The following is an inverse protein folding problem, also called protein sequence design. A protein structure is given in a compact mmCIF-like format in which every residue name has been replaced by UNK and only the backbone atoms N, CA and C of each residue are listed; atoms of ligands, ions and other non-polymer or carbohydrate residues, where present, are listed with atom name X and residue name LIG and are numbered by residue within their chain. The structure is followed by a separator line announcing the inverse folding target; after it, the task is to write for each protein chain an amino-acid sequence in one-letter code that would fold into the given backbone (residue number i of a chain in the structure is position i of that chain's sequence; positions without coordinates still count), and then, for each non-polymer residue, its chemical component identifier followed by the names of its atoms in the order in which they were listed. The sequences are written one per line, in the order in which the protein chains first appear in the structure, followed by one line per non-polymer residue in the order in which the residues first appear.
data_IF_136677304977
#
_entry.id   IF_136677304977
#
_cell.length_a   1.000
_cell.length_b   1.000
_cell.length_c   1.000
_cell.angle_alpha   90.00
_cell.angle_beta   90.00
_cell.angle_gamma   90.00
#
_symmetry.space_group_name_H-M   'P 1'
#
loop_
_entity.id
_entity.type
_entity.pdbx_description
1 polymer ?
#
# COMPACT_ATOMS: atom_id res chain seq x y z
N UNK A 1 25.75 12.71 -31.44
CA UNK A 1 24.92 14.20 -31.03
C UNK A 1 24.61 13.73 -29.86
N UNK A 2 25.65 14.19 -28.54
CA UNK A 2 25.90 15.48 -27.80
C UNK A 2 24.68 15.92 -27.34
N UNK A 3 24.09 16.27 -25.88
CA UNK A 3 25.03 16.63 -24.86
C UNK A 3 23.83 16.59 -23.72
N UNK A 4 24.37 15.88 -22.61
CA UNK A 4 24.96 16.40 -21.15
C UNK A 4 24.65 17.70 -20.70
N UNK A 5 23.71 17.63 -19.81
CA UNK A 5 23.87 18.88 -18.30
C UNK A 5 23.77 18.50 -17.42
N UNK A 6 24.74 18.37 -16.47
CA UNK A 6 24.64 18.59 -15.00
C UNK A 6 24.39 19.87 -14.55
N UNK A 7 23.80 20.75 -13.59
CA UNK A 7 24.32 20.85 -12.46
C UNK A 7 23.73 21.34 -11.45
N UNK A 8 24.59 20.81 -10.10
CA UNK A 8 24.10 20.59 -8.44
C UNK A 8 23.61 22.17 -8.02
N UNK A 9 22.98 22.49 -6.76
CA UNK A 9 23.13 22.56 -6.01
C UNK A 9 22.50 23.38 -4.58
N UNK A 10 23.06 23.14 -3.13
CA UNK A 10 22.36 24.14 -2.01
C UNK A 10 21.28 23.14 -1.39
N UNK A 11 21.75 22.91 -0.45
CA UNK A 11 22.56 23.06 0.98
C UNK A 11 21.02 24.19 1.50
N UNK A 12 20.62 23.84 2.49
CA UNK A 12 19.85 24.61 3.40
C UNK A 12 20.49 24.30 4.83
N UNK A 13 21.58 25.01 5.38
CA UNK A 13 22.13 25.01 6.53
C UNK A 13 20.75 25.92 8.00
N UNK A 14 20.66 25.04 9.02
CA UNK A 14 19.86 25.51 9.75
C UNK A 14 20.01 25.19 11.43
N UNK A 15 20.68 26.08 11.91
CA UNK A 15 21.30 26.79 12.97
C UNK A 15 21.06 26.06 14.60
N UNK A 16 22.03 26.17 15.02
CA UNK A 16 22.11 25.70 16.40
C UNK A 16 21.70 26.97 17.09
N UNK A 17 21.33 26.67 18.48
CA UNK A 17 21.09 27.80 19.65
C UNK A 17 22.06 27.54 20.63
N UNK A 18 22.49 28.21 21.19
CA UNK A 18 23.20 28.11 22.57
C UNK A 18 23.05 29.06 23.42
N UNK A 19 22.31 28.70 24.44
CA UNK A 19 22.54 29.79 25.57
C UNK A 19 23.09 29.07 26.75
N UNK A 20 23.87 30.28 27.23
CA UNK A 20 24.87 30.34 28.19
C UNK A 20 24.55 29.88 30.09
N UNK A 21 25.53 29.71 30.99
CA UNK A 21 25.37 30.65 31.88
C UNK A 21 26.65 31.09 32.00
N UNK A 22 26.28 32.29 32.47
CA UNK A 22 27.35 33.16 33.24
C UNK A 22 27.34 33.20 34.68
N UNK A 23 27.90 32.99 35.72
CA UNK A 23 28.03 33.79 37.00
C UNK A 23 29.32 33.57 37.41
N UNK A 24 30.02 34.60 37.73
CA UNK A 24 31.50 34.39 39.06
C UNK A 24 30.87 34.42 40.27
N UNK A 25 32.01 34.42 41.45
CA UNK A 25 32.78 34.64 41.87
C UNK A 25 33.25 33.47 43.38
N UNK A 26 34.09 34.00 44.28
CA UNK A 26 35.38 33.82 44.40
C UNK A 26 35.80 33.48 45.52
N UNK A 27 36.91 32.87 46.23
CA UNK A 27 37.63 32.77 47.61
C UNK A 27 37.98 31.03 47.84
N UNK A 28 38.83 31.03 48.24
CA UNK A 28 40.45 31.81 48.59
C UNK A 28 41.62 30.88 48.90
N UNK A 29 42.73 31.13 48.37
CA UNK A 29 44.03 30.56 49.07
C UNK A 29 44.39 28.78 49.53
N UNK A 30 44.96 27.83 49.00
CA UNK A 30 46.08 27.30 49.59
C UNK A 30 47.17 27.30 48.47
N UNK A 31 48.49 27.41 49.69
CA UNK A 31 49.64 27.61 48.79
C UNK A 31 50.73 26.17 48.76
N UNK A 32 50.50 26.06 47.48
CA UNK A 32 51.84 25.01 47.02
C UNK A 32 52.49 25.21 45.99
N UNK A 33 53.74 25.35 46.33
CA UNK A 33 54.89 26.15 45.14
C UNK A 33 55.15 25.12 44.13
N UNK A 34 54.93 25.35 42.83
CA UNK A 34 55.37 24.85 41.99
C UNK A 34 56.74 24.55 41.34
N UNK A 35 57.39 23.34 40.97
CA UNK A 35 58.65 23.37 40.50
C UNK A 35 58.57 24.68 39.44
N UNK A 36 59.25 25.60 39.15
CA UNK A 36 59.41 25.92 38.24
C UNK A 36 60.14 24.95 37.09
N UNK A 37 59.71 24.99 36.35
CA UNK A 37 60.76 24.25 34.81
C UNK A 37 61.44 25.06 34.42
N UNK A 38 62.91 25.15 34.89
CA UNK A 38 64.04 25.03 34.41
C UNK A 38 64.33 25.25 32.75
N UNK A 39 63.46 25.92 31.95
CA UNK A 39 63.79 26.21 30.42
C UNK A 39 65.31 26.73 30.11
N UNK A 40 66.55 26.24 30.77
CA UNK A 40 67.90 26.36 31.31
C UNK A 40 68.49 25.23 30.36
N UNK A 41 67.83 24.30 31.07
CA UNK A 41 68.67 22.94 31.39
C UNK A 41 68.47 22.29 30.29
N UNK A 42 68.23 22.65 29.04
CA UNK A 42 68.44 21.65 27.82
C UNK A 42 68.84 22.44 26.24
N UNK A 43 69.82 23.88 26.80
CA UNK A 43 70.27 24.54 26.06
C UNK A 43 71.27 25.13 25.51
N UNK A 44 72.36 23.26 25.58
CA UNK A 44 73.18 23.29 24.88
C UNK A 44 73.18 22.79 23.73
N UNK A 45 72.95 23.49 22.59
CA UNK A 45 73.66 22.57 21.43
C UNK A 45 72.64 21.73 20.06
N UNK A 46 71.40 22.70 20.30
CA UNK A 46 70.47 22.71 18.51
C UNK A 46 69.54 23.75 18.18
N UNK A 47 69.95 24.97 18.08
CA UNK A 47 69.47 26.19 17.27
C UNK A 47 69.32 25.61 15.78
N UNK A 48 68.26 25.18 15.42
CA UNK A 48 67.93 25.28 14.31
C UNK A 48 67.15 23.71 14.39
N UNK A 49 65.53 24.22 14.76
CA UNK A 49 64.10 23.32 14.75
C UNK A 49 62.76 23.68 15.53
N UNK A 50 63.33 25.33 16.20
CA UNK A 50 61.80 25.59 16.72
C UNK A 50 60.71 25.83 15.96
N UNK A 51 60.64 25.77 14.80
CA UNK A 51 59.12 25.51 14.50
C UNK A 51 58.58 23.90 14.32
N UNK A 52 59.38 22.85 14.38
CA UNK A 52 58.80 21.48 14.81
C UNK A 52 58.21 21.05 15.89
N UNK A 53 58.79 21.37 16.65
CA UNK A 53 58.56 21.44 18.74
C UNK A 53 56.69 20.91 18.75
N UNK A 54 56.27 22.60 18.41
CA UNK A 54 54.68 22.65 18.94
C UNK A 54 54.09 21.84 17.82
N UNK A 55 54.48 21.78 16.89
CA UNK A 55 53.10 20.78 15.98
C UNK A 55 53.79 19.32 16.08
N UNK A 56 54.94 18.91 16.64
CA UNK A 56 55.39 17.50 17.42
C UNK A 56 53.84 17.58 18.37
N UNK A 57 53.92 18.63 18.95
CA UNK A 57 53.59 18.28 20.54
C UNK A 57 51.90 18.09 20.36
N UNK A 58 51.26 18.73 19.50
CA UNK A 58 50.02 19.01 18.61
C UNK A 58 49.88 17.46 18.26
N UNK A 59 50.13 17.24 17.23
CA UNK A 59 50.14 15.89 16.79
C UNK A 59 50.44 14.60 17.51
N UNK A 60 51.43 14.86 18.47
CA UNK A 60 51.31 13.97 19.68
C UNK A 60 50.26 14.11 20.33
N UNK A 61 49.86 14.94 21.11
CA UNK A 61 48.46 14.85 21.87
C UNK A 61 47.40 14.97 21.18
N UNK A 62 47.42 15.23 19.93
CA UNK A 62 46.20 14.60 18.85
C UNK A 62 46.50 12.85 18.83
N UNK A 63 47.32 12.39 19.08
CA UNK A 63 47.57 10.76 18.66
C UNK A 63 47.25 10.86 19.80
N UNK A 64 47.79 11.07 21.29
CA UNK A 64 47.62 10.45 22.42
C UNK A 64 45.98 10.57 22.94
N UNK A 65 45.00 11.38 22.42
CA UNK A 65 43.70 12.09 22.36
C UNK A 65 43.10 10.79 21.97
N UNK A 66 43.34 10.29 20.39
CA UNK A 66 42.95 9.13 19.57
C UNK A 66 43.13 8.08 20.03
N UNK A 67 43.82 7.81 21.29
CA UNK A 67 44.80 6.37 21.04
C UNK A 67 43.64 6.20 22.98
N UNK A 68 43.52 7.37 23.84
CA UNK A 68 42.72 7.59 24.96
C UNK A 68 41.26 7.46 24.36
N UNK A 69 41.20 7.79 23.30
CA UNK A 69 39.43 8.08 22.73
C UNK A 69 38.92 6.26 22.10
N UNK A 70 40.31 5.84 21.76
CA UNK A 70 40.23 4.20 20.82
C UNK A 70 40.26 3.77 22.37
N UNK A 71 40.76 3.54 23.35
CA UNK A 71 40.87 2.61 25.07
C UNK A 71 39.37 2.95 25.35
N UNK A 72 38.99 4.41 25.43
CA UNK A 72 37.78 4.42 25.97
C UNK A 72 36.73 3.97 25.63
N UNK A 73 36.61 3.77 24.13
CA UNK A 73 35.60 3.06 22.87
C UNK A 73 35.80 1.91 22.87
N UNK A 74 36.97 1.27 23.13
CA UNK A 74 37.12 0.02 23.53
C UNK A 74 36.77 -0.35 24.81
N UNK A 75 36.77 0.23 26.12
CA UNK A 75 36.06 -0.36 27.15
C UNK A 75 34.79 -1.27 27.11
N UNK A 76 34.97 -2.34 27.71
CA UNK A 76 33.77 -3.23 27.87
C UNK A 76 32.41 -2.42 27.99
N UNK A 77 32.32 -1.37 28.69
CA UNK A 77 31.07 -0.54 28.91
C UNK A 77 30.95 0.31 28.02
N UNK A 78 31.85 0.90 26.66
CA UNK A 78 31.38 1.50 25.69
C UNK A 78 30.96 0.12 24.82
N UNK A 79 31.63 -0.77 24.65
CA UNK A 79 30.76 -2.04 23.64
C UNK A 79 29.96 -2.20 24.00
N UNK A 80 29.67 -2.32 25.52
CA UNK A 80 28.21 -2.71 25.85
C UNK A 80 27.34 -1.62 25.46
N UNK A 81 27.64 -0.19 25.47
CA UNK A 81 26.27 0.67 25.09
C UNK A 81 26.55 0.63 23.13
N UNK A 82 26.97 0.14 22.55
CA UNK A 82 27.32 0.11 21.35
C UNK A 82 26.65 -1.17 20.67
N UNK A 83 26.42 -1.79 21.67
CA UNK A 83 25.49 -3.06 21.07
C UNK A 83 23.84 -3.04 21.68
N UNK A 84 23.62 -2.11 22.66
CA UNK A 84 22.95 -1.61 22.83
C UNK A 84 21.86 -0.86 22.33
N UNK A 85 22.58 0.01 21.73
CA UNK A 85 22.30 1.14 20.49
C UNK A 85 21.58 0.50 19.17
N UNK A 86 22.69 -0.52 18.74
CA UNK A 86 22.89 -1.19 17.30
C UNK A 86 21.87 -2.08 17.22
N UNK A 87 21.25 -2.59 18.96
CA UNK A 87 19.82 -3.14 19.04
C UNK A 87 18.43 -2.72 18.88
N UNK A 88 18.62 -1.75 19.62
CA UNK A 88 17.71 -0.61 19.42
C UNK A 88 17.27 0.25 18.04
N UNK A 89 18.40 0.48 17.30
CA UNK A 89 18.06 0.66 15.65
C UNK A 89 18.10 0.01 15.09
N UNK A 90 18.61 -1.43 15.43
CA UNK A 90 17.46 -2.70 14.61
C UNK A 90 16.31 -2.83 14.76
N UNK A 91 16.04 -2.62 16.19
CA UNK A 91 14.77 -2.95 16.44
C UNK A 91 13.99 -1.82 15.76
N UNK A 92 14.10 -0.57 15.90
CA UNK A 92 13.27 0.40 15.19
C UNK A 92 13.27 0.73 13.63
N UNK A 93 13.89 -0.24 12.88
CA UNK A 93 14.05 -0.49 11.48
C UNK A 93 13.17 -1.69 10.98
N UNK A 94 13.43 -2.33 11.87
CA UNK A 94 12.59 -3.67 11.97
C UNK A 94 10.82 -3.37 12.12
N UNK A 95 10.14 -2.20 13.27
CA UNK A 95 8.98 -2.14 13.32
C UNK A 95 9.14 -0.74 11.93
N UNK A 96 9.88 -0.03 11.87
CA UNK A 96 9.66 0.81 10.60
C UNK A 96 8.91 -0.23 9.54
N UNK A 97 9.78 -0.75 9.23
CA UNK A 97 9.39 -1.81 7.84
C UNK A 97 8.75 -2.75 8.13
N UNK A 98 8.03 -3.02 9.01
CA UNK A 98 6.76 -3.74 9.46
C UNK A 98 5.48 -3.03 9.19
N UNK A 99 5.65 -1.82 9.80
CA UNK A 99 4.47 -0.92 9.71
C UNK A 99 4.50 -0.59 8.00
N UNK A 100 5.69 -0.12 7.42
CA UNK A 100 5.58 0.04 6.20
C UNK A 100 4.51 -1.21 5.07
N UNK A 101 4.96 -2.41 5.43
CA UNK A 101 4.72 -3.76 4.77
C UNK A 101 3.40 -4.29 5.59
N UNK A 102 2.84 -3.38 6.37
CA UNK A 102 1.51 -3.71 6.66
C UNK A 102 0.49 -2.87 6.03
N UNK A 103 0.75 -1.70 6.11
CA UNK A 103 0.07 -0.89 5.14
C UNK A 103 0.38 -1.20 3.21
N UNK A 104 1.38 -1.29 2.87
CA UNK A 104 1.24 -2.28 1.17
C UNK A 104 0.77 -2.94 1.16
N UNK A 105 0.72 -3.92 2.33
CA UNK A 105 -0.64 -5.46 2.35
C UNK A 105 -2.36 -4.98 2.61
N UNK A 106 -2.64 -3.52 3.21
CA UNK A 106 -3.79 -3.33 3.17
C UNK A 106 -4.15 -2.63 2.33
N UNK A 107 -3.08 -2.08 1.46
CA UNK A 107 -3.27 -1.23 -0.42
C UNK A 107 -3.63 -2.44 -0.88
N UNK A 108 -2.62 -3.36 -1.14
CA UNK A 108 -3.00 -4.26 -2.39
C UNK A 108 -4.70 -4.62 -1.81
N UNK A 109 -4.91 -5.33 -0.36
CA UNK A 109 -6.46 -5.75 -0.55
C UNK A 109 -7.61 -4.99 -0.79
N UNK A 110 -7.00 -3.58 -0.59
CA UNK A 110 -8.06 -2.40 -1.12
C UNK A 110 -8.12 -2.28 -2.38
N UNK A 111 -7.21 -2.36 -3.18
CA UNK A 111 -6.76 -2.68 -4.23
C UNK A 111 -7.76 -3.85 -5.39
N UNK A 112 -7.29 -4.87 -4.97
CA UNK A 112 -8.18 -6.22 -5.48
C UNK A 112 -9.28 -6.58 -5.42
N UNK A 113 -9.93 -5.73 -3.98
CA UNK A 113 -11.20 -5.40 -3.82
C UNK A 113 -11.88 -4.55 -5.21
N UNK A 114 -11.29 -3.49 -5.29
CA UNK A 114 -11.52 -2.30 -5.99
C UNK A 114 -11.39 -2.92 -7.81
N UNK A 115 -10.71 -3.60 -8.13
CA UNK A 115 -10.47 -4.60 -9.14
C UNK A 115 -11.35 -5.24 -9.49
N UNK A 116 -11.76 -6.52 -8.45
CA UNK A 116 -12.79 -7.12 -8.51
C UNK A 116 -14.29 -6.60 -9.00
N UNK A 117 -14.51 -5.55 -8.44
CA UNK A 117 -15.81 -4.87 -8.38
C UNK A 117 -16.00 -3.81 -9.84
N UNK A 118 -14.86 -4.00 -10.43
CA UNK A 118 -14.77 -2.95 -11.46
C UNK A 118 -15.11 -3.97 -12.44
N UNK A 119 -14.36 -5.01 -12.62
CA UNK A 119 -14.42 -6.38 -13.49
C UNK A 119 -16.21 -7.27 -13.28
N UNK A 120 -16.77 -6.79 -12.01
CA UNK A 120 -18.01 -7.35 -12.55
C UNK A 120 -18.81 -5.99 -12.95
N UNK A 121 -18.92 -5.10 -12.16
CA UNK A 121 -19.44 -4.16 -13.67
C UNK A 121 -19.16 -4.25 -15.14
N UNK A 122 -18.20 -4.49 -15.58
CA UNK A 122 -17.77 -4.45 -17.22
C UNK A 122 -18.18 -5.83 -17.04
N UNK A 123 -18.31 -7.21 -16.59
CA UNK A 123 -19.31 -7.91 -16.93
C UNK A 123 -20.54 -7.65 -17.70
N UNK A 124 -21.08 -6.91 -16.19
CA UNK A 124 -23.07 -6.85 -16.28
C UNK A 124 -22.93 -5.84 -17.96
N UNK A 125 -22.05 -4.91 -17.77
CA UNK A 125 -22.44 -3.80 -19.17
C UNK A 125 -21.95 -4.66 -20.45
N UNK A 126 -20.97 -5.80 -20.38
CA UNK A 126 -21.25 -6.60 -21.60
C UNK A 126 -21.39 -7.40 -21.92
N UNK A 127 -22.72 -7.97 -20.84
CA UNK A 127 -23.99 -8.90 -20.88
C UNK A 127 -24.27 -8.12 -21.28
N UNK A 128 -24.85 -7.23 -21.59
CA UNK A 128 -25.96 -5.80 -21.28
C UNK A 128 -25.92 -5.85 -22.81
N UNK A 129 -24.50 -5.22 -23.65
CA UNK A 129 -24.33 -4.93 -24.58
C UNK A 129 -24.47 -6.45 -26.01
N UNK A 130 -24.07 -7.64 -24.92
CA UNK A 130 -24.13 -8.75 -26.31
C UNK A 130 -25.44 -8.82 -26.48
N UNK A 131 -26.07 -9.28 -25.27
CA UNK A 131 -27.82 -8.90 -25.83
C UNK A 131 -28.71 -7.86 -26.59
N UNK A 132 -28.48 -6.46 -25.56
CA UNK A 132 -29.54 -5.70 -26.27
C UNK A 132 -28.65 -5.05 -27.89
N UNK A 133 -27.30 -4.99 -28.29
CA UNK A 133 -27.03 -4.53 -28.89
C UNK A 133 -27.65 -5.21 -30.57
N UNK A 134 -27.51 -6.40 -30.47
CA UNK A 134 -28.31 -7.29 -31.69
C UNK A 134 -29.41 -6.65 -32.01
N UNK A 135 -30.67 -7.04 -30.75
CA UNK A 135 -31.71 -6.29 -30.78
C UNK A 135 -32.12 -4.88 -31.36
N UNK A 136 -31.25 -4.28 -30.92
CA UNK A 136 -31.15 -2.74 -31.37
C UNK A 136 -31.40 -2.73 -32.95
N UNK A 137 -29.86 -3.20 -33.09
CA UNK A 137 -29.97 -3.37 -34.89
C UNK A 137 -31.11 -3.86 -35.57
N UNK A 138 -32.09 -4.13 -35.17
CA UNK A 138 -33.65 -4.56 -35.75
C UNK A 138 -34.27 -3.61 -36.39
N UNK A 139 -34.34 -2.40 -35.94
CA UNK A 139 -34.43 -1.25 -36.34
C UNK A 139 -33.93 -0.06 -36.65
N UNK A 140 -34.43 0.47 -37.28
CA UNK A 140 -33.94 2.08 -38.42
C UNK A 140 -34.13 3.00 -37.30
N UNK A 141 -32.89 4.11 -37.69
CA UNK A 141 -32.56 5.43 -36.91
C UNK A 141 -33.21 6.43 -37.36
N UNK A 142 -33.26 7.28 -37.05
CA UNK A 142 -33.87 8.74 -37.82
C UNK A 142 -32.54 9.11 -38.72
N UNK A 143 -31.13 8.88 -37.93
CA UNK A 143 -29.82 9.49 -38.51
C UNK A 143 -29.32 8.15 -39.62
N UNK A 144 -29.98 7.18 -39.66
CA UNK A 144 -29.28 6.09 -40.91
C UNK A 144 -29.69 6.47 -42.32
N UNK A 145 -28.49 6.56 -42.85
CA UNK A 145 -28.34 6.68 -44.28
C UNK A 145 -28.46 5.73 -45.30
N UNK A 146 -29.51 5.78 -45.87
CA UNK A 146 -29.94 4.37 -46.31
C UNK A 146 -29.82 4.99 -47.93
N UNK A 147 -28.46 4.46 -48.47
CA UNK A 147 -28.55 4.49 -50.08
C UNK A 147 -29.66 3.98 -50.96
N UNK A 148 -30.45 5.25 -51.40
CA UNK A 148 -31.29 4.69 -52.16
C UNK A 148 -30.13 3.88 -53.91
N UNK A 149 -30.96 3.36 -54.45
CA UNK A 149 -30.46 2.64 -55.45
C UNK A 149 -30.15 3.38 -56.57
N UNK A 150 -30.66 4.50 -57.05
CA UNK A 150 -30.13 5.18 -57.71
C UNK A 150 -29.46 6.56 -57.53
N UNK A 151 -28.73 6.94 -56.37
CA UNK A 151 -27.73 7.83 -55.82
C UNK A 151 -26.22 6.99 -56.04
N UNK A 152 -25.63 7.83 -57.52
CA UNK A 152 -24.50 7.60 -57.75
C UNK A 152 -23.61 9.02 -57.55
N UNK A 153 -22.18 9.38 -57.03
CA UNK A 153 -21.67 7.62 -56.18
C UNK A 153 -22.31 7.66 -54.96
N UNK A 154 -22.36 6.69 -54.64
CA UNK A 154 -22.16 6.02 -53.21
C UNK A 154 -21.79 6.88 -51.85
N UNK A 155 -22.74 7.43 -51.29
CA UNK A 155 -22.09 8.10 -50.02
C UNK A 155 -20.82 7.07 -48.98
N UNK A 156 -19.57 7.48 -48.69
CA UNK A 156 -19.05 6.86 -47.78
C UNK A 156 -19.63 6.14 -46.69
N UNK A 157 -19.44 5.07 -46.53
CA UNK A 157 -20.36 4.31 -45.97
C UNK A 157 -20.06 4.34 -44.37
N UNK A 158 -21.36 5.23 -43.87
CA UNK A 158 -21.58 5.52 -42.48
C UNK A 158 -21.36 4.14 -41.75
N UNK A 159 -20.46 4.32 -40.93
CA UNK A 159 -20.22 2.89 -40.06
C UNK A 159 -21.36 2.18 -39.13
N UNK A 160 -21.87 0.99 -39.78
CA UNK A 160 -23.12 0.43 -39.37
C UNK A 160 -23.37 0.34 -37.84
N UNK A 161 -22.16 0.23 -37.27
CA UNK A 161 -22.18 -0.29 -35.49
C UNK A 161 -21.59 1.20 -35.13
N UNK A 162 -21.34 2.22 -35.73
CA UNK A 162 -20.73 3.59 -35.23
C UNK A 162 -21.60 4.01 -33.81
N UNK A 163 -21.26 4.66 -33.14
CA UNK A 163 -21.68 5.62 -31.90
C UNK A 163 -23.31 6.43 -32.46
N UNK A 164 -24.07 5.85 -31.86
CA UNK A 164 -25.25 6.66 -32.17
C UNK A 164 -25.07 8.39 -31.99
N UNK A 165 -25.07 9.38 -32.93
CA UNK A 165 -24.99 10.50 -32.57
C UNK A 165 -25.93 11.09 -31.55
N UNK A 166 -25.17 11.39 -30.65
CA UNK A 166 -25.93 12.40 -29.09
C UNK A 166 -26.31 13.84 -30.08
N UNK A 167 -27.73 13.66 -30.79
CA UNK A 167 -28.27 14.77 -31.82
C UNK A 167 -29.47 15.07 -30.32
N UNK A 168 -29.62 16.65 -30.32
CA UNK A 168 -31.02 16.99 -29.95
C UNK A 168 -31.86 17.42 -31.27
N UNK A 169 -32.96 16.77 -31.46
CA UNK A 169 -33.83 15.76 -30.79
C UNK A 169 -33.18 14.44 -30.78
N UNK A 170 -33.06 13.70 -29.36
CA UNK A 170 -32.51 12.01 -29.32
C UNK A 170 -32.81 11.67 -30.78
N UNK A 171 -32.31 10.86 -31.28
CA UNK A 171 -32.44 9.78 -32.51
C UNK A 171 -33.64 8.78 -32.31
N UNK A 172 -34.84 8.29 -32.91
CA UNK A 172 -35.77 7.61 -32.50
C UNK A 172 -35.58 6.39 -33.70
N UNK A 173 -36.03 4.96 -32.79
CA UNK A 173 -35.58 3.83 -33.57
C UNK A 173 -36.55 4.01 -33.73
N UNK A 174 -37.51 2.98 -34.84
CA UNK A 174 -38.34 2.89 -35.51
C UNK A 174 -37.97 1.60 -36.57
N UNK A 175 -39.70 0.94 -37.12
CA UNK A 175 -39.49 -0.03 -38.07
C UNK A 175 -41.06 -0.04 -38.49
N UNK A 176 -40.65 0.50 -40.15
CA UNK A 176 -42.21 0.81 -41.27
C UNK A 176 -42.78 -0.89 -40.67
N UNK A 177 -43.41 -0.90 -41.09
CA UNK A 177 -44.23 -1.91 -41.06
C UNK A 177 -44.68 -2.71 -42.81
N UNK A 178 -43.63 -1.99 -43.72
CA UNK A 178 -43.59 -2.52 -44.97
C UNK A 178 -42.29 -2.26 -45.23
N UNK A 179 -40.78 -2.60 -45.05
CA UNK A 179 -39.62 -2.65 -45.87
C UNK A 179 -39.55 -2.06 -47.15
N UNK A 180 -38.12 -1.32 -47.69
CA UNK A 180 -38.06 -1.47 -48.72
C UNK A 180 -36.74 -2.55 -49.46
N UNK A 181 -36.39 -3.26 -50.34
CA UNK A 181 -35.47 -4.01 -50.19
C UNK A 181 -34.00 -3.64 -49.69
N UNK A 182 -33.56 -2.34 -50.18
CA UNK A 182 -32.45 -1.61 -49.02
C UNK A 182 -32.23 -1.14 -47.64
N UNK A 183 -33.93 -1.21 -46.99
CA UNK A 183 -34.07 -1.46 -45.58
C UNK A 183 -33.54 -2.15 -45.58
N UNK A 184 -34.22 -3.65 -46.27
CA UNK A 184 -34.10 -4.98 -45.42
C UNK A 184 -32.16 -5.12 -45.39
N UNK A 185 -31.86 -5.54 -47.04
CA UNK A 185 -30.47 -5.58 -46.71
C UNK A 185 -29.66 -4.42 -45.82
N UNK A 186 -29.71 -3.39 -45.18
CA UNK A 186 -28.86 -2.34 -44.54
C UNK A 186 -29.40 -3.00 -43.12
N UNK A 187 -30.34 -3.40 -42.68
CA UNK A 187 -30.96 -4.11 -41.24
C UNK A 187 -30.30 -4.88 -41.48
N UNK A 188 -29.96 -6.11 -42.29
CA UNK A 188 -29.52 -7.21 -42.20
C UNK A 188 -27.95 -7.31 -42.11
N UNK A 189 -27.31 -5.87 -42.94
CA UNK A 189 -26.17 -6.10 -42.66
C UNK A 189 -25.63 -5.51 -41.00
N UNK A 190 -26.09 -4.83 -40.80
CA UNK A 190 -26.12 -4.04 -39.35
C UNK A 190 -26.37 -5.26 -38.27
N UNK A 191 -27.18 -5.43 -38.72
CA UNK A 191 -27.88 -7.13 -37.73
C UNK A 191 -25.93 -7.92 -37.47
N UNK A 192 -25.35 -8.11 -38.57
CA UNK A 192 -24.45 -8.83 -38.50
C UNK A 192 -23.66 -8.34 -37.90
N UNK A 193 -23.12 -6.82 -38.26
CA UNK A 193 -22.09 -6.19 -38.05
C UNK A 193 -22.16 -6.18 -36.69
N UNK A 194 -23.25 -5.91 -35.74
CA UNK A 194 -23.69 -5.66 -34.62
C UNK A 194 -23.65 -6.69 -33.97
N UNK A 195 -24.02 -7.90 -34.54
CA UNK A 195 -24.15 -9.39 -33.83
C UNK A 195 -22.15 -9.50 -33.97
N UNK A 196 -20.80 -9.35 -34.77
CA UNK A 196 -20.04 -9.83 -34.83
C UNK A 196 -19.46 -8.43 -33.62
N UNK A 197 -19.55 -7.65 -34.08
CA UNK A 197 -19.03 -6.70 -33.29
C UNK A 197 -19.19 -6.80 -31.73
N UNK A 198 -20.45 -7.01 -30.88
CA UNK A 198 -20.63 -7.29 -29.69
C UNK A 198 -20.31 -8.83 -29.42
N UNK A 199 -19.49 -9.43 -30.52
CA UNK A 199 -18.93 -11.23 -30.13
C UNK A 199 -17.18 -10.54 -29.86
N UNK A 200 -16.80 -9.69 -30.86
CA UNK A 200 -15.36 -9.19 -30.76
C UNK A 200 -15.15 -8.60 -29.56
N UNK A 201 -16.01 -7.64 -29.22
CA UNK A 201 -16.06 -6.79 -27.47
C UNK A 201 -15.94 -7.88 -26.44
N UNK A 202 -16.99 -9.10 -26.50
CA UNK A 202 -17.32 -10.28 -26.09
C UNK A 202 -15.76 -11.06 -25.80
N UNK A 203 -15.09 -11.31 -26.52
CA UNK A 203 -13.70 -12.18 -26.43
C UNK A 203 -12.66 -10.86 -25.91
N UNK A 204 -12.75 -10.04 -26.56
CA UNK A 204 -11.80 -8.90 -25.81
C UNK A 204 -11.69 -8.71 -24.04
N UNK A 205 -12.78 -8.68 -24.14
CA UNK A 205 -13.31 -8.61 -22.59
C UNK A 205 -13.12 -9.78 -21.63
N UNK A 206 -13.23 -11.22 -22.23
CA UNK A 206 -12.85 -12.22 -21.74
C UNK A 206 -11.71 -12.34 -21.36
N UNK A 207 -11.04 -12.12 -22.80
CA UNK A 207 -9.11 -11.91 -22.76
C UNK A 207 -8.93 -10.93 -21.21
N UNK A 208 -9.43 -9.66 -21.22
CA UNK A 208 -9.25 -8.83 -19.84
C UNK A 208 -9.86 -9.42 -18.93
N UNK A 209 -10.80 -9.73 -18.37
CA UNK A 209 -11.74 -10.37 -17.45
C UNK A 209 -10.36 -11.67 -16.52
N UNK A 210 -10.07 -12.31 -17.76
CA UNK A 210 -9.13 -13.21 -17.38
C UNK A 210 -7.31 -13.12 -16.50
N UNK A 211 -7.13 -12.16 -17.28
CA UNK A 211 -5.70 -11.28 -16.73
C UNK A 211 -5.94 -10.54 -15.43
N UNK A 212 -7.29 -9.72 -15.57
CA UNK A 212 -7.93 -9.02 -14.35
C UNK A 212 -7.81 -9.94 -12.98
N UNK A 213 -8.70 -11.36 -13.24
CA UNK A 213 -8.86 -12.25 -12.00
C UNK A 213 -7.52 -12.76 -11.55
N UNK A 214 -6.25 -12.95 -12.82
CA UNK A 214 -4.87 -13.27 -12.45
C UNK A 214 -4.11 -12.29 -11.64
N UNK A 215 -4.82 -10.71 -11.93
CA UNK A 215 -4.05 -9.83 -11.10
C UNK A 215 -4.35 -9.82 -9.75
N UNK A 216 -6.00 -9.78 -9.52
CA UNK A 216 -6.81 -9.89 -8.20
C UNK A 216 -6.01 -10.92 -7.58
N UNK A 217 -5.95 -11.91 -8.21
CA UNK A 217 -5.30 -13.32 -7.09
C UNK A 217 -4.15 -13.17 -6.93
N UNK A 218 -3.30 -12.70 -7.63
CA UNK A 218 -1.84 -12.15 -7.35
C UNK A 218 -1.66 -10.87 -6.32
N UNK A 219 -2.31 -9.78 -6.26
CA UNK A 219 -2.47 -9.34 -5.17
C UNK A 219 -2.84 -9.50 -3.63
N UNK A 220 -4.15 -10.73 -3.98
CA UNK A 220 -4.70 -11.05 -2.47
C UNK A 220 -3.26 -12.16 -2.10
N UNK A 221 -2.74 -12.67 -2.90
CA UNK A 221 -1.43 -13.64 -2.62
C UNK A 221 -0.55 -12.98 -1.81
N UNK A 222 -0.08 -11.78 -2.74
CA UNK A 222 0.73 -10.88 -1.41
C UNK A 222 0.12 -10.68 -0.05
N UNK A 223 -0.90 -9.97 -0.26
CA UNK A 223 -1.63 -9.54 1.10
C UNK A 223 -1.43 -11.10 1.87
N UNK A 224 -1.93 -12.16 1.39
CA UNK A 224 -1.49 -13.29 2.31
C UNK A 224 -0.56 -13.53 2.39
N UNK A 225 0.62 -13.69 1.84
CA UNK A 225 1.91 -14.00 2.10
C UNK A 225 2.19 -12.48 3.22
N UNK A 226 2.36 -11.65 3.28
CA UNK A 226 2.63 -10.42 3.94
C UNK A 226 2.01 -10.68 5.72
N UNK A 227 0.50 -10.87 5.23
CA UNK A 227 -0.05 -11.15 6.34
C UNK A 227 0.31 -12.71 7.57
N UNK A 228 0.94 -13.57 6.59
CA UNK A 228 1.25 -14.80 7.24
C UNK A 228 2.77 -14.48 7.87
N UNK A 229 3.28 -13.51 7.01
CA UNK A 229 4.72 -13.18 7.73
C UNK A 229 4.87 -12.31 8.79
N UNK A 230 3.55 -11.30 8.57
CA UNK A 230 3.71 -10.48 10.14
C UNK A 230 3.06 -11.95 11.29
N UNK A 231 2.87 -12.40 11.29
CA UNK A 231 1.65 -13.56 12.20
C UNK A 231 2.88 -14.48 12.43
N UNK A 232 4.27 -14.92 11.57
CA UNK A 232 5.25 -15.34 12.18
C UNK A 232 6.33 -14.47 12.99
N UNK A 233 6.13 -13.54 12.49
CA UNK A 233 7.33 -12.18 13.05
C UNK A 233 6.75 -12.09 14.57
N UNK A 234 5.67 -12.05 14.52
CA UNK A 234 4.44 -11.86 16.19
C UNK A 234 5.14 -13.01 16.71
N UNK A 235 4.90 -14.41 16.26
CA UNK A 235 5.08 -15.39 16.92
C UNK A 235 7.00 -15.52 17.33
N UNK A 236 7.20 -15.20 16.78
CA UNK A 236 8.87 -15.14 17.06
C UNK A 236 9.07 -13.92 17.93
N UNK A 237 8.43 -13.19 18.01
CA UNK A 237 9.03 -11.88 18.97
C UNK A 237 8.19 -12.58 20.22
N UNK A 238 6.64 -13.19 20.64
CA UNK A 238 6.70 -13.77 21.47
C UNK A 238 7.15 -14.41 22.59
N UNK A 239 7.86 -15.33 21.51
CA UNK A 239 9.05 -16.30 22.24
C UNK A 239 9.92 -15.77 22.58
N UNK A 240 10.67 -14.83 21.87
CA UNK A 240 12.04 -14.08 22.76
C UNK A 240 11.61 -13.52 23.84
N UNK A 241 10.40 -12.74 23.83
CA UNK A 241 10.06 -12.27 25.12
C UNK A 241 10.00 -13.03 26.41
N UNK A 242 9.39 -13.96 26.18
CA UNK A 242 9.22 -14.70 27.22
C UNK A 242 10.43 -15.55 27.85
N UNK A 243 11.67 -15.48 27.47
CA UNK A 243 13.02 -16.35 27.29
C UNK A 243 14.15 -15.39 28.29
N UNK A 244 13.64 -13.74 28.42
CA UNK A 244 14.77 -13.36 28.85
C UNK A 244 13.90 -12.20 30.21
N UNK A 245 13.06 -12.93 30.42
CA UNK A 245 12.81 -12.47 32.38
C UNK A 245 13.61 -13.17 33.26
N UNK A 246 15.20 -13.02 33.74
CA UNK A 246 16.06 -13.82 34.71
C UNK A 246 14.38 -14.18 35.72
N UNK A 247 14.19 -14.88 36.00
CA UNK A 247 13.58 -15.98 37.63
C UNK A 247 14.61 -15.44 38.46
N UNK A 248 14.26 -14.53 39.31
CA UNK A 248 14.71 -14.51 40.83
C UNK A 248 14.18 -15.50 41.54
N UNK A 249 14.95 -16.59 41.70
CA UNK A 249 13.89 -17.54 42.39
C UNK A 249 14.97 -17.54 44.38
N UNK A 250 14.77 -16.59 44.78
CA UNK A 250 14.60 -16.85 46.44
C UNK A 250 13.34 -17.13 47.13
N UNK A 251 13.24 -18.43 47.83
CA UNK A 251 12.28 -18.59 48.75
C UNK A 251 12.77 -18.43 49.89
N UNK A 252 11.90 -18.54 50.99
CA UNK A 252 10.77 -18.95 51.58
C UNK A 252 9.83 -18.28 52.67
N UNK A 253 8.77 -18.28 52.57
CA UNK A 253 8.33 -18.66 54.68
C UNK A 253 6.66 -18.94 54.20
N UNK A 254 6.21 -19.92 55.01
CA UNK A 254 5.06 -20.63 54.73
C UNK A 254 4.44 -20.29 55.85
N UNK A 255 2.98 -19.60 56.25
CA UNK A 255 2.05 -20.01 57.39
C UNK A 255 0.75 -19.87 56.45
N UNK A 256 -0.05 -20.81 57.70
CA UNK A 256 -1.28 -20.96 56.66
C UNK A 256 -2.78 -20.13 57.57
N UNK A 257 -3.62 -19.72 57.33
CA UNK A 257 -5.34 -20.05 57.67
C UNK A 257 -6.08 -19.49 56.92
N UNK A 258 -6.72 -20.05 55.77
CA UNK A 258 -8.52 -20.02 56.00
C UNK A 258 -9.13 -18.86 56.25
N UNK A 259 -10.49 -19.36 54.89
CA UNK A 259 -11.49 -18.89 54.97
C UNK A 259 -12.12 -19.21 53.50
N UNK A 260 -13.34 -19.54 53.52
CA UNK A 260 -13.75 -20.83 52.31
C UNK A 260 -15.35 -20.56 52.05
N UNK A 261 -16.20 -20.43 51.20
CA UNK A 261 -16.17 -20.43 49.30
C UNK A 261 -17.79 -20.17 49.30
N UNK A 262 -17.62 -19.91 47.84
CA UNK A 262 -19.33 -19.64 47.43
C UNK A 262 -18.71 -20.18 45.09
N UNK A 263 -18.86 -20.96 45.19
CA UNK A 263 -20.37 -21.32 44.13
C UNK A 263 -20.67 -20.73 43.28
N UNK A 264 -20.70 -20.33 42.12
CA UNK A 264 -21.25 -21.90 41.26
C UNK A 264 -20.95 -21.55 39.60
N UNK A 265 -20.64 -22.65 39.19
CA UNK A 265 -21.68 -23.08 37.40
C UNK A 265 -21.90 -22.24 36.18
N UNK A 266 -21.04 -22.81 35.83
CA UNK A 266 -21.31 -23.67 34.06
C UNK A 266 -20.09 -23.56 33.41
N UNK A 267 -19.67 -24.37 32.42
CA UNK A 267 -20.23 -25.61 32.01
C UNK A 267 -21.24 -25.34 30.51
N UNK A 268 -19.93 -26.26 29.66
CA UNK A 268 -19.94 -26.55 27.97
C UNK A 268 -20.69 -25.29 27.23
N UNK A 269 -19.61 -25.42 25.96
CA UNK A 269 -19.44 -26.23 25.16
C UNK A 269 -18.63 -25.97 24.06
N UNK A 270 -17.55 -27.08 23.86
CA UNK A 270 -16.84 -27.39 22.62
C UNK A 270 -18.48 -27.14 21.45
N UNK A 271 -18.02 -26.38 20.08
CA UNK A 271 -18.82 -26.01 19.19
C UNK A 271 -17.57 -26.60 18.18
N UNK A 272 -17.85 -27.91 17.63
CA UNK A 272 -17.20 -28.46 16.37
C UNK A 272 -18.57 -28.31 15.44
N UNK A 273 -18.12 -27.44 14.23
CA UNK A 273 -18.96 -27.30 13.01
C UNK A 273 -18.93 -28.35 12.42
N UNK A 274 -19.36 -29.52 12.47
CA UNK A 274 -19.56 -30.64 11.47
C UNK A 274 -19.91 -30.19 10.32
N UNK A 275 -19.69 -29.77 9.38
CA UNK A 275 -20.65 -29.63 7.99
C UNK A 275 -21.25 -30.93 7.51
N UNK A 276 -21.81 -31.38 7.50
CA UNK A 276 -22.83 -32.63 6.93
C UNK A 276 -22.92 -32.02 5.58
N UNK A 277 -21.91 -33.32 4.67
CA UNK A 277 -21.63 -33.64 3.87
C UNK A 277 -23.30 -34.07 2.82
N UNK A 278 -24.25 -33.19 2.50
CA UNK A 278 -25.50 -33.66 1.81
C UNK A 278 -25.49 -33.67 0.22
N UNK A 279 -24.67 -34.56 -0.48
CA UNK A 279 -24.88 -34.84 -2.15
C UNK A 279 -26.12 -35.55 -2.24
N UNK A 280 -26.94 -35.07 -1.94
CA UNK A 280 -28.72 -35.74 -2.38
C UNK A 280 -28.85 -35.11 -3.71
N UNK A 281 -28.28 -36.18 -5.00
CA UNK A 281 -28.26 -35.92 -6.31
C UNK A 281 -29.68 -36.31 -6.51
N UNK A 282 -30.62 -35.44 -7.26
CA UNK A 282 -31.94 -35.81 -8.11
C UNK A 282 -31.78 -35.13 -9.50
N UNK A 283 -32.38 -35.67 -10.19
CA UNK A 283 -32.38 -35.47 -11.56
C UNK A 283 -33.58 -35.23 -11.87
N UNK A 284 -33.92 -34.18 -13.44
CA UNK A 284 -34.72 -33.87 -13.49
C UNK A 284 -35.58 -32.43 -13.79
N UNK A 285 -35.57 -32.07 -14.96
CA UNK A 285 -36.18 -31.10 -15.84
C UNK A 285 -37.90 -31.29 -16.08
N UNK A 286 -38.42 -30.35 -16.53
CA UNK A 286 -39.01 -28.58 -16.87
C UNK A 286 -39.61 -27.92 -16.40
N UNK A 287 -39.80 -26.81 -16.42
CA UNK A 287 -41.21 -25.75 -16.96
C UNK A 287 -42.11 -25.73 -16.16
N UNK A 288 -42.40 -24.12 -15.77
CA UNK A 288 -43.05 -22.67 -16.27
C UNK A 288 -43.05 -21.77 -15.31
N UNK A 289 -43.52 -20.52 -16.21
CA UNK A 289 -42.49 -19.09 -15.94
C UNK A 289 -44.22 -18.31 -15.32
N UNK A 290 -44.60 -17.25 -14.70
CA UNK A 290 -44.19 -16.75 -13.91
C UNK A 290 -45.30 -16.13 -13.18
N UNK A 291 -45.17 -15.20 -11.81
CA UNK A 291 -46.09 -14.55 -11.49
C UNK A 291 -45.33 -13.57 -10.32
N UNK A 292 -45.75 -11.98 -10.04
CA UNK A 292 -44.62 -11.26 -9.18
C UNK A 292 -45.22 -11.42 -7.99
N UNK A 293 -44.84 -10.87 -7.14
CA UNK A 293 -44.46 -10.53 -5.61
C UNK A 293 -42.93 -9.14 -5.00
N UNK A 294 -44.48 -8.30 -5.32
CA UNK A 294 -44.39 -6.83 -4.77
C UNK A 294 -43.80 -7.38 -3.42
N UNK A 295 -42.75 -6.95 -2.62
CA UNK A 295 -42.23 -5.96 -1.08
C UNK A 295 -40.99 -5.26 -1.39
N UNK A 296 -40.93 -3.96 -1.27
CA UNK A 296 -41.00 -3.18 -0.07
C UNK A 296 -39.89 -2.55 0.26
N UNK A 297 -40.03 -1.21 -0.50
CA UNK A 297 -38.72 -0.19 0.42
C UNK A 297 -38.26 -0.73 1.64
N UNK A 298 -36.83 -0.36 2.06
CA UNK A 298 -36.08 0.28 2.68
C UNK A 298 -35.20 0.43 2.62
N UNK A 299 -35.38 2.03 2.23
CA UNK A 299 -34.81 3.12 2.72
C UNK A 299 -33.76 3.33 3.85
N UNK A 300 -32.83 3.06 3.76
CA UNK A 300 -31.73 4.01 4.57
C UNK A 300 -29.74 3.71 5.11
N UNK A 301 -29.66 5.33 5.21
CA UNK A 301 -28.22 5.34 5.13
C UNK A 301 -27.39 4.96 4.14
N UNK A 302 -27.36 6.54 3.52
CA UNK A 302 -25.63 6.93 2.79
C UNK A 302 -24.77 7.55 3.95
N UNK A 303 -23.76 6.83 3.66
CA UNK A 303 -22.41 6.91 4.30
C UNK A 303 -21.95 7.97 3.48
N UNK A 304 -22.07 9.58 3.30
CA UNK A 304 -21.62 10.65 3.37
C UNK A 304 -20.45 10.63 3.73
N UNK A 305 -19.22 10.27 3.56
CA UNK A 305 -17.73 10.31 3.88
C UNK A 305 -16.81 11.55 2.75
N UNK A 306 -16.89 12.60 3.55
CA UNK A 306 -16.56 13.99 3.31
C UNK A 306 -14.84 13.85 2.33
N UNK A 307 -15.04 14.28 1.28
CA UNK A 307 -13.14 14.69 0.66
C UNK A 307 -13.32 16.08 0.57
N UNK A 308 -13.72 17.29 1.58
CA UNK A 308 -13.40 18.41 1.62
C UNK A 308 -12.58 18.69 2.15
N UNK A 309 -10.80 18.05 1.76
CA UNK A 309 -9.54 18.65 1.98
C UNK A 309 -8.70 19.26 0.91
N UNK A 310 -8.97 19.70 -0.02
CA UNK A 310 -7.97 20.20 -1.13
C UNK A 310 -8.62 21.58 -1.86
N UNK A 311 -8.79 22.63 -0.58
CA UNK A 311 -8.95 23.96 -0.55
C UNK A 311 -6.91 24.45 -1.44
N UNK A 312 -7.33 24.68 -2.33
CA UNK A 312 -5.89 25.41 -3.18
C UNK A 312 -6.15 26.65 -2.75
N UNK A 313 -4.91 27.45 -1.79
CA UNK A 313 -4.95 29.12 -1.79
C UNK A 313 -4.55 29.38 -3.04
N UNK A 314 -5.06 30.26 -3.76
CA UNK A 314 -4.38 31.30 -4.74
C UNK A 314 -3.52 32.35 -3.92
#
# INVERSE_FOLDING_TARGET
MATEVSQDSAQVEGKEIPKSPTEAAPTIHETKKRPRLDLGALGEGRERKRGKSMFGILVGTLNKAKIEDKERNASDAAKKRQLIDQRLQAKLRKETDSVRRAEDAKKDKTTANRKEEDLQLKDSIYKLRRTRLPILANFLLTSDVIPSDDSTPPPETTNPVGAVPRSHPPPLYYLPAILLPAQETFIAQRKAAAAEAAEQEWQLFQEERTAGIEEVSQLRQRAAEHEERRKQDKSLEKDAMDTDLPTQSDKPSATAELRSPTAESNGHKDTAMDIDDTVSKTKDEPKSAPAPSESEKKDDAASMQADDDDAVEY
#
